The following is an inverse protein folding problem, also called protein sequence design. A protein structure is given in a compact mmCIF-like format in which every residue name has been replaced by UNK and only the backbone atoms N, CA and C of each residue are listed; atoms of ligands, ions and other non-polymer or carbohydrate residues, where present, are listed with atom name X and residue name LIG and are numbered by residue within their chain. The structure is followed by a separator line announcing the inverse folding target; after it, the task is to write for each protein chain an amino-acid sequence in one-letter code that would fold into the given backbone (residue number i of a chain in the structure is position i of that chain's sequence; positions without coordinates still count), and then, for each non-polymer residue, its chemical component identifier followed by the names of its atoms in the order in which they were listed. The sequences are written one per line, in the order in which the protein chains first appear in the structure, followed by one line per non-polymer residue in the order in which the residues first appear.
data_IF_637316313394
#
_entry.id   IF_637316313394
#
_cell.length_a   1.000
_cell.length_b   1.000
_cell.length_c   1.000
_cell.angle_alpha   90.00
_cell.angle_beta   90.00
_cell.angle_gamma   90.00
#
_symmetry.space_group_name_H-M   'P 1'
#
loop_
_entity.id
_entity.type
_entity.pdbx_description
1 polymer ?
#
# COMPACT_ATOMS: atom_id res chain seq x y z
N UNK A 1 21.88 -10.23 51.90
CA UNK A 1 22.03 -8.85 51.11
C UNK A 1 22.05 -9.19 49.59
N UNK A 2 22.42 -10.29 49.03
CA UNK A 2 23.17 -10.37 47.47
C UNK A 2 22.36 -10.97 47.29
N UNK A 3 21.27 -11.52 47.21
CA UNK A 3 20.52 -12.46 46.33
C UNK A 3 19.55 -11.46 46.00
N UNK A 4 19.14 -10.62 46.75
CA UNK A 4 18.12 -9.52 45.61
C UNK A 4 18.80 -8.73 44.66
N UNK A 5 19.70 -8.60 44.41
CA UNK A 5 20.45 -7.95 43.03
C UNK A 5 20.53 -8.71 42.44
N UNK A 6 20.71 -10.18 42.07
CA UNK A 6 20.72 -11.09 41.62
C UNK A 6 19.25 -11.17 40.74
N UNK A 7 18.32 -11.07 41.92
CA UNK A 7 16.86 -11.53 41.02
C UNK A 7 16.55 -9.67 40.19
N UNK A 8 16.83 -8.81 40.58
CA UNK A 8 16.28 -7.63 40.20
C UNK A 8 17.55 -7.57 38.71
N UNK A 9 18.76 -8.11 38.53
CA UNK A 9 19.34 -8.08 37.32
C UNK A 9 18.62 -8.85 36.12
N UNK A 10 18.47 -10.22 36.69
CA UNK A 10 17.61 -11.09 36.28
C UNK A 10 16.69 -10.57 35.61
N UNK A 11 15.53 -10.29 36.28
CA UNK A 11 14.50 -9.55 36.10
C UNK A 11 14.25 -8.29 34.95
N UNK A 12 14.93 -7.35 35.20
CA UNK A 12 15.98 -6.16 33.92
C UNK A 12 15.86 -6.66 33.02
N UNK A 13 16.73 -7.88 32.64
CA UNK A 13 17.15 -8.73 31.58
C UNK A 13 16.14 -9.39 30.85
N UNK A 14 15.26 -9.64 31.64
CA UNK A 14 13.83 -10.63 31.19
C UNK A 14 12.81 -9.62 30.45
N UNK A 15 12.64 -8.42 30.75
CA UNK A 15 12.01 -7.13 30.57
C UNK A 15 12.75 -6.40 29.47
N UNK A 16 14.19 -6.56 29.19
CA UNK A 16 14.52 -6.29 28.00
C UNK A 16 14.42 -7.28 27.06
N UNK A 17 14.16 -8.22 26.92
CA UNK A 17 14.19 -9.43 25.84
C UNK A 17 12.97 -9.52 25.71
N UNK A 18 11.77 -9.17 26.54
CA UNK A 18 10.29 -9.21 26.16
C UNK A 18 10.40 -7.85 25.38
N UNK A 19 10.78 -7.14 25.80
CA UNK A 19 11.01 -5.36 25.11
C UNK A 19 11.45 -5.54 23.49
N UNK A 20 12.29 -6.06 23.44
CA UNK A 20 13.01 -6.39 22.07
C UNK A 20 11.99 -7.05 21.16
N UNK A 21 11.34 -8.59 21.92
CA UNK A 21 10.79 -9.57 20.92
C UNK A 21 9.52 -8.81 20.78
N UNK A 22 8.81 -7.80 21.37
CA UNK A 22 7.74 -7.00 20.77
C UNK A 22 8.18 -6.20 19.76
N UNK A 23 9.22 -5.58 19.95
CA UNK A 23 9.28 -4.57 18.74
C UNK A 23 9.79 -5.37 17.51
N UNK A 24 10.13 -6.59 17.79
CA UNK A 24 10.23 -7.48 16.72
C UNK A 24 9.21 -7.85 15.78
N UNK A 25 8.58 -7.88 16.31
CA UNK A 25 6.74 -8.70 16.22
C UNK A 25 6.08 -7.58 15.49
N UNK A 26 6.49 -6.19 15.65
CA UNK A 26 5.59 -5.23 15.29
C UNK A 26 6.74 -4.95 13.57
N UNK A 27 7.42 -4.77 13.42
CA UNK A 27 8.32 -5.22 12.33
C UNK A 27 7.80 -6.17 11.26
N UNK A 28 7.74 -7.67 11.48
CA UNK A 28 7.78 -8.45 10.95
C UNK A 28 5.80 -8.02 10.18
N UNK A 29 4.73 -7.50 10.87
CA UNK A 29 3.87 -7.03 10.59
C UNK A 29 3.24 -5.96 10.05
N UNK A 30 4.15 -5.08 9.31
CA UNK A 30 4.18 -3.77 8.37
C UNK A 30 3.06 -4.70 7.24
N UNK A 31 2.23 -3.91 7.05
CA UNK A 31 1.71 -4.47 5.75
C UNK A 31 2.39 -4.32 4.29
N UNK A 32 2.79 -5.28 4.06
CA UNK A 32 3.15 -5.37 2.14
C UNK A 32 2.35 -4.40 1.19
N UNK A 33 2.87 -3.30 0.78
CA UNK A 33 2.00 -2.10 0.27
C UNK A 33 1.85 -2.78 -0.77
N UNK A 34 0.56 -3.17 -1.37
CA UNK A 34 -0.56 -3.31 -3.08
C UNK A 34 -0.87 -2.28 -3.07
N UNK A 35 -0.93 -1.67 -3.50
CA UNK A 35 -2.02 -0.52 -3.59
C UNK A 35 -2.91 -1.19 -4.99
N UNK A 36 -4.05 -1.33 -3.91
CA UNK A 36 -5.53 -1.74 -4.86
C UNK A 36 -6.47 -0.81 -4.41
N UNK A 37 -7.55 -0.39 -5.25
CA UNK A 37 -8.54 0.47 -5.45
C UNK A 37 -9.05 0.63 -3.91
N UNK A 38 -8.77 -0.60 -3.48
CA UNK A 38 -9.65 -0.59 -1.94
C UNK A 38 -9.12 0.10 -0.75
N UNK A 39 -7.72 0.18 -1.09
CA UNK A 39 -7.07 0.83 0.26
C UNK A 39 -7.58 2.49 -0.44
N UNK A 40 -7.65 2.80 -1.50
CA UNK A 40 -8.70 4.34 -1.78
C UNK A 40 -9.36 4.58 -1.11
N UNK A 41 -10.56 3.55 -1.41
CA UNK A 41 -11.99 3.85 -0.73
C UNK A 41 -11.61 3.66 0.90
N UNK A 42 -10.90 2.91 1.71
CA UNK A 42 -10.52 2.66 2.84
C UNK A 42 -9.96 3.57 3.82
N UNK A 43 -8.81 4.46 2.98
CA UNK A 43 -7.76 5.23 3.34
C UNK A 43 -8.07 7.00 2.96
N UNK A 44 -9.27 7.35 2.20
CA UNK A 44 -9.74 8.22 1.99
C UNK A 44 -11.41 8.36 1.75
N UNK A 45 -11.52 9.63 2.28
CA UNK A 45 -13.01 9.89 2.29
C UNK A 45 -13.77 10.30 0.78
N UNK A 46 -12.84 11.00 0.02
CA UNK A 46 -12.55 11.37 -1.03
C UNK A 46 -11.55 11.21 -1.90
N UNK A 47 -11.91 10.72 -3.55
CA UNK A 47 -10.54 9.72 -4.09
C UNK A 47 -10.05 10.33 -4.98
N UNK A 48 -10.59 12.13 -4.77
CA UNK A 48 -9.79 12.79 -5.80
C UNK A 48 -9.75 14.25 -4.96
N UNK A 49 -8.46 15.05 -4.65
CA UNK A 49 -7.92 15.92 -3.93
C UNK A 49 -8.71 17.63 -5.07
N UNK A 50 -9.20 18.61 -4.31
CA UNK A 50 -9.02 19.83 -5.29
C UNK A 50 -8.46 20.53 -6.28
N UNK A 51 -7.02 20.35 -6.28
CA UNK A 51 -6.72 20.13 -7.61
C UNK A 51 -6.33 19.26 -8.55
N UNK A 52 -7.55 18.01 -8.23
CA UNK A 52 -7.93 17.23 -9.44
C UNK A 52 -6.80 15.84 -9.23
N UNK A 53 -5.98 15.76 -8.65
CA UNK A 53 -4.94 14.85 -8.21
C UNK A 53 -5.82 13.41 -7.40
N UNK A 54 -5.50 12.05 -8.04
CA UNK A 54 -6.12 11.02 -7.47
C UNK A 54 -5.11 10.66 -6.41
N UNK A 55 -5.78 9.89 -5.32
CA UNK A 55 -5.15 9.18 -4.26
C UNK A 55 -4.46 8.12 -4.86
N UNK A 56 -4.26 7.32 -5.59
CA UNK A 56 -3.33 6.42 -6.20
C UNK A 56 -2.10 6.82 -6.12
N UNK A 57 -2.20 8.01 -6.49
CA UNK A 57 -1.00 9.05 -6.77
C UNK A 57 0.23 8.93 -5.24
N UNK A 58 -0.22 8.68 -4.28
CA UNK A 58 0.25 8.86 -2.96
C UNK A 58 1.17 7.55 -2.53
N UNK A 59 0.40 6.42 -3.55
CA UNK A 59 0.98 4.96 -3.33
C UNK A 59 1.90 4.33 -4.88
N UNK A 60 1.57 5.35 -5.87
CA UNK A 60 2.29 4.67 -7.46
C UNK A 60 2.99 6.16 -7.39
N UNK A 61 4.30 5.92 -7.24
CA UNK A 61 4.50 7.33 -7.32
C UNK A 61 5.26 7.26 -8.98
N UNK A 62 5.57 6.89 -9.76
CA UNK A 62 5.75 6.70 -10.90
C UNK A 62 4.20 7.47 -12.02
N UNK A 63 4.67 8.11 -13.29
CA UNK A 63 3.74 8.87 -13.59
C UNK A 63 3.37 7.75 -14.91
N UNK A 64 2.72 7.46 -15.34
CA UNK A 64 2.51 6.65 -17.01
C UNK A 64 0.68 7.56 -17.47
N UNK A 65 1.07 7.56 -18.67
CA UNK A 65 -0.23 7.68 -19.36
C UNK A 65 -0.99 6.87 -19.56
N UNK A 66 -2.45 7.58 -19.60
CA UNK A 66 -3.68 6.76 -19.78
C UNK A 66 -4.52 7.33 -20.28
N UNK A 67 -5.78 6.87 -21.41
CA UNK A 67 -6.07 7.29 -22.01
C UNK A 67 -7.45 6.80 -21.95
N UNK A 68 -8.26 7.67 -21.80
CA UNK A 68 -10.18 7.56 -21.68
C UNK A 68 -11.00 8.14 -23.26
N UNK A 69 -11.74 7.28 -23.60
CA UNK A 69 -12.25 7.76 -24.83
C UNK A 69 -13.40 7.52 -24.65
N UNK A 70 -14.46 8.31 -24.67
CA UNK A 70 -16.12 8.00 -24.28
C UNK A 70 -16.87 9.18 -25.60
N UNK A 71 -17.98 8.60 -25.65
CA UNK A 71 -18.82 9.18 -27.06
C UNK A 71 -18.69 10.99 -26.42
N UNK A 72 -18.83 11.77 -27.65
CA UNK A 72 -18.87 13.47 -27.43
C UNK A 72 -20.52 13.05 -26.44
N UNK A 73 -21.26 13.00 -27.29
CA UNK A 73 -22.51 13.06 -26.68
C UNK A 73 -23.38 11.58 -26.58
N UNK A 74 -24.66 11.54 -25.24
CA UNK A 74 -25.14 10.96 -24.54
C UNK A 74 -27.06 11.18 -24.59
N UNK A 75 -27.61 10.05 -25.30
CA UNK A 75 -29.28 10.41 -24.54
C UNK A 75 -29.75 10.09 -23.23
N UNK A 76 -30.13 10.61 -23.15
CA UNK A 76 -31.18 10.45 -21.48
C UNK A 76 -31.18 8.61 -21.64
N UNK A 77 -31.00 7.75 -19.92
CA UNK A 77 -31.17 6.78 -20.07
C UNK A 77 -31.05 5.84 -21.18
N UNK A 78 -29.54 6.02 -21.85
CA UNK A 78 -28.82 5.13 -22.76
C UNK A 78 -27.68 4.44 -21.97
N UNK A 79 -27.33 3.23 -22.15
CA UNK A 79 -26.28 3.02 -21.50
C UNK A 79 -25.18 2.73 -22.75
N UNK A 80 -23.84 3.87 -22.81
CA UNK A 80 -22.55 4.13 -23.60
C UNK A 80 -21.00 3.54 -22.44
N UNK A 81 -20.39 3.60 -23.44
CA UNK A 81 -19.10 2.63 -23.43
C UNK A 81 -17.99 3.68 -23.21
N UNK A 82 -17.37 3.86 -22.09
CA UNK A 82 -16.04 4.35 -21.68
C UNK A 82 -15.12 3.11 -21.65
N UNK A 83 -13.93 3.51 -22.85
CA UNK A 83 -13.00 2.62 -23.06
C UNK A 83 -11.77 3.38 -22.59
N UNK A 84 -10.80 2.43 -20.96
CA UNK A 84 -9.72 3.03 -20.88
C UNK A 84 -9.03 2.51 -21.09
N UNK A 85 -7.57 3.13 -21.29
CA UNK A 85 -6.69 2.44 -21.50
C UNK A 85 -5.16 2.56 -21.04
N UNK A 86 -4.83 1.81 -20.56
CA UNK A 86 -3.46 1.66 -19.71
C UNK A 86 -2.24 1.37 -19.83
N UNK A 87 -1.83 1.97 -21.26
CA UNK A 87 -0.38 1.34 -22.03
C UNK A 87 0.80 1.17 -20.72
N UNK A 88 1.43 0.05 -20.98
CA UNK A 88 2.42 -0.48 -20.62
C UNK A 88 2.97 -1.22 -22.02
N UNK A 89 4.73 -1.65 -21.54
CA UNK A 89 5.52 -2.52 -22.06
C UNK A 89 5.05 -3.71 -22.02
N UNK A 90 4.38 -4.72 -22.37
CA UNK A 90 3.98 -6.30 -22.05
C UNK A 90 5.51 -6.99 -22.01
N UNK A 91 6.84 -6.47 -22.40
CA UNK A 91 7.90 -7.45 -22.64
C UNK A 91 8.35 -7.26 -21.24
N UNK A 92 8.46 -6.16 -20.22
CA UNK A 92 8.74 -5.43 -19.78
C UNK A 92 8.39 -6.26 -18.08
N UNK A 93 8.97 -7.06 -17.47
CA UNK A 93 8.70 -7.51 -15.74
C UNK A 93 8.88 -6.85 -15.20
N UNK A 94 7.88 -6.88 -14.09
CA UNK A 94 7.94 -6.16 -12.37
C UNK A 94 8.67 -7.03 -11.94
N UNK A 95 9.10 -6.22 -10.69
CA UNK A 95 9.64 -7.09 -9.35
C UNK A 95 8.23 -7.30 -8.07
N UNK A 96 8.08 -8.48 -8.17
CA UNK A 96 7.18 -9.01 -7.23
C UNK A 96 7.10 -8.74 -6.23
N UNK A 97 6.26 -8.95 -5.05
CA UNK A 97 6.32 -9.15 -3.63
C UNK A 97 7.91 -10.07 -3.06
N UNK A 98 7.64 -11.44 -3.88
CA UNK A 98 8.60 -12.31 -3.41
C UNK A 98 9.62 -12.26 -4.15
N UNK A 99 10.20 -10.59 -4.46
CA UNK A 99 10.98 -10.50 -5.31
C UNK A 99 11.88 -11.21 -6.47
N UNK A 100 10.70 -12.17 -6.92
CA UNK A 100 11.03 -12.72 -8.18
C UNK A 100 10.45 -11.61 -9.49
N UNK A 101 10.64 -11.35 -10.66
CA UNK A 101 10.19 -10.90 -11.76
C UNK A 101 9.25 -11.72 -12.48
N UNK A 102 7.79 -10.89 -12.10
CA UNK A 102 6.57 -11.48 -12.82
C UNK A 102 5.89 -10.66 -14.09
N UNK A 103 4.78 -11.10 -14.33
CA UNK A 103 3.49 -9.66 -15.09
C UNK A 103 3.24 -8.77 -13.71
#
# INVERSE_FOLDING_TARGET
MQTRNAFSCIKEGITRSISISIMIYIIIQAPISNAYPNFAHKGYENLQDATGRIVCANCHLANKPVDIEVPQAVLPDTVFEAVVRIPYDMQVKQVLANGKKGA
#
